data_IF_585841833790
#
_entry.id   IF_585841833790
#
_cell.length_a   1.000
_cell.length_b   1.000
_cell.length_c   1.000
_cell.angle_alpha   90.00
_cell.angle_beta   90.00
_cell.angle_gamma   90.00
#
_symmetry.space_group_name_H-M   'P 1'
#
loop_
_entity.id
_entity.type
_entity.pdbx_description
1 polymer ?
#
# COMPACT_ATOMS: atom_id res chain seq x y z
N UNK A 1 -22.56 -12.68 41.92
CA UNK A 1 -22.95 -13.23 40.58
C UNK A 1 -22.91 -12.14 39.77
N UNK A 2 -23.36 -11.00 40.31
CA UNK A 2 -23.77 -10.00 39.34
C UNK A 2 -22.68 -9.12 38.82
N UNK A 3 -21.54 -9.82 39.69
CA UNK A 3 -20.23 -9.01 39.44
C UNK A 3 -19.66 -9.74 38.30
N UNK A 4 -19.68 -11.30 37.80
CA UNK A 4 -20.05 -11.72 37.11
C UNK A 4 -19.49 -10.99 35.23
N UNK A 5 -20.85 -10.48 35.53
CA UNK A 5 -21.58 -9.59 34.29
C UNK A 5 -20.90 -8.48 34.13
N UNK A 6 -20.00 -8.07 35.17
CA UNK A 6 -19.66 -6.75 34.42
C UNK A 6 -17.90 -6.54 33.93
N UNK A 7 -17.54 -8.31 34.49
CA UNK A 7 -16.43 -8.31 34.14
C UNK A 7 -16.77 -8.68 32.31
N UNK A 8 -17.25 -9.45 31.71
CA UNK A 8 -17.09 -10.10 30.80
C UNK A 8 -17.75 -8.97 30.07
N UNK A 9 -17.86 -7.38 29.86
CA UNK A 9 -18.17 -6.48 29.28
C UNK A 9 -17.08 -5.65 29.01
N UNK A 10 -16.08 -6.00 30.17
CA UNK A 10 -14.88 -5.29 30.03
C UNK A 10 -13.83 -6.15 29.24
N UNK A 11 -14.26 -7.09 29.62
CA UNK A 11 -13.42 -7.93 28.23
C UNK A 11 -13.59 -8.08 27.02
N UNK A 12 -14.53 -7.67 26.48
CA UNK A 12 -15.30 -7.56 25.16
C UNK A 12 -14.36 -5.95 24.84
N UNK A 13 -14.60 -5.09 25.47
CA UNK A 13 -13.81 -3.67 24.62
C UNK A 13 -12.46 -3.93 24.96
N UNK A 14 -11.91 -4.76 25.73
CA UNK A 14 -10.19 -4.82 25.40
C UNK A 14 -10.33 -5.40 24.21
N UNK A 15 -10.92 -6.70 23.57
CA UNK A 15 -10.70 -7.04 22.10
C UNK A 15 -11.07 -5.83 21.25
N UNK A 16 -11.47 -5.19 21.50
CA UNK A 16 -11.62 -4.08 20.10
C UNK A 16 -10.75 -3.29 20.09
N UNK A 17 -9.72 -3.21 21.06
CA UNK A 17 -8.34 -2.73 20.94
C UNK A 17 -7.36 -3.12 19.65
N UNK A 18 -7.78 -4.50 19.59
CA UNK A 18 -7.00 -5.17 18.59
C UNK A 18 -7.01 -4.67 17.82
N UNK A 19 -8.03 -3.74 17.00
CA UNK A 19 -8.39 -2.68 15.83
C UNK A 19 -7.41 -2.01 15.56
N UNK A 20 -7.07 -1.52 16.57
CA UNK A 20 -5.69 -0.27 16.72
C UNK A 20 -4.67 -0.97 15.39
N UNK A 21 -3.79 -2.17 15.29
CA UNK A 21 -2.80 -2.35 14.70
C UNK A 21 -3.03 -2.35 13.06
N UNK A 22 -4.38 -2.19 12.44
CA UNK A 22 -4.48 -2.11 11.38
C UNK A 22 -4.36 -0.63 10.85
N UNK A 23 -5.20 0.10 11.54
CA UNK A 23 -4.45 1.40 11.55
C UNK A 23 -2.95 1.79 11.19
N UNK A 24 -2.01 1.33 12.25
CA UNK A 24 -0.84 1.52 11.61
C UNK A 24 -0.27 0.59 10.49
N UNK A 25 -0.49 0.38 9.79
CA UNK A 25 -0.48 -0.51 8.71
C UNK A 25 -0.65 0.28 7.66
N UNK A 26 -1.70 0.95 7.46
CA UNK A 26 -1.46 2.18 5.90
C UNK A 26 -0.61 3.16 6.40
N UNK A 27 0.04 3.80 7.45
CA UNK A 27 1.14 4.63 7.44
C UNK A 27 2.50 4.11 6.50
N UNK A 28 2.20 2.67 6.33
CA UNK A 28 3.92 2.70 5.80
C UNK A 28 3.18 2.68 4.32
N UNK A 29 2.13 2.91 3.58
CA UNK A 29 1.85 3.08 2.22
C UNK A 29 2.43 3.93 1.70
N UNK A 30 2.99 4.01 0.68
CA UNK A 30 3.70 4.96 -0.12
C UNK A 30 2.45 5.05 -1.85
N UNK A 31 2.57 6.37 -2.35
CA UNK A 31 1.85 6.42 -3.59
C UNK A 31 2.77 7.13 -4.56
N UNK A 32 3.63 5.87 -5.96
CA UNK A 32 4.37 5.75 -6.41
C UNK A 32 3.66 5.98 -8.26
N UNK A 33 4.34 6.75 -8.29
CA UNK A 33 3.73 7.74 -9.86
C UNK A 33 4.52 6.62 -10.85
N UNK A 34 4.04 6.18 -11.62
CA UNK A 34 4.45 4.77 -12.86
C UNK A 34 4.60 5.42 -14.21
N UNK A 35 4.39 6.67 -13.99
CA UNK A 35 4.56 7.29 -15.35
C UNK A 35 5.74 7.04 -16.13
N UNK A 36 6.83 6.55 -15.60
CA UNK A 36 8.32 6.57 -16.30
C UNK A 36 8.14 5.01 -16.09
N UNK A 37 7.79 3.79 -15.83
CA UNK A 37 7.65 2.55 -15.69
C UNK A 37 6.76 1.91 -16.75
N UNK A 38 5.56 3.12 -16.91
CA UNK A 38 4.37 2.02 -17.35
C UNK A 38 4.17 1.11 -18.66
N UNK A 39 5.41 1.60 -19.98
CA UNK A 39 5.41 0.89 -20.89
C UNK A 39 6.14 -0.52 -20.19
N UNK A 40 7.02 -0.51 -19.46
CA UNK A 40 7.09 -1.87 -19.23
C UNK A 40 6.77 -2.57 -18.47
N UNK A 41 5.60 -1.75 -17.26
CA UNK A 41 4.72 -2.73 -16.93
C UNK A 41 3.82 -3.45 -17.51
N UNK A 42 3.22 -2.46 -18.36
CA UNK A 42 2.35 -2.76 -19.72
C UNK A 42 2.84 -4.35 -20.10
N UNK A 43 4.24 -4.00 -20.55
CA UNK A 43 4.53 -5.25 -21.63
C UNK A 43 5.16 -6.42 -20.56
N UNK A 44 4.95 -6.26 -18.98
CA UNK A 44 5.33 -7.43 -18.20
C UNK A 44 4.17 -7.91 -17.84
N UNK A 45 3.22 -7.20 -17.75
CA UNK A 45 1.89 -7.82 -17.34
C UNK A 45 0.49 -8.24 -18.58
N UNK A 46 1.17 -7.56 -19.95
CA UNK A 46 0.97 -7.94 -21.41
C UNK A 46 -1.01 -7.21 -20.87
N UNK A 47 -0.88 -6.09 -20.67
CA UNK A 47 -1.86 -5.17 -20.99
C UNK A 47 -1.45 -3.87 -21.60
N UNK A 48 -2.45 -3.06 -22.26
CA UNK A 48 -2.59 -2.36 -22.96
C UNK A 48 -1.86 -1.00 -21.69
N UNK A 49 -0.68 -0.15 -22.66
CA UNK A 49 -0.12 0.78 -21.77
C UNK A 49 -1.20 1.94 -20.76
N UNK A 50 -2.65 1.96 -21.70
CA UNK A 50 -3.43 2.77 -21.34
C UNK A 50 -4.09 2.77 -20.04
N UNK A 51 -3.99 1.45 -19.73
CA UNK A 51 -4.80 0.75 -18.36
C UNK A 51 -4.00 0.27 -17.23
N UNK A 52 -2.50 1.03 -17.43
CA UNK A 52 -1.91 1.15 -16.19
C UNK A 52 -2.34 2.79 -15.67
N UNK A 53 -2.18 2.50 -14.56
CA UNK A 53 -2.71 3.45 -13.15
C UNK A 53 -1.69 4.54 -13.29
N UNK A 54 -2.00 5.83 -13.28
CA UNK A 54 -0.70 6.75 -13.03
C UNK A 54 0.11 6.84 -11.69
N UNK A 55 -0.84 6.19 -10.66
CA UNK A 55 -0.01 6.32 -9.32
C UNK A 55 -0.75 5.14 -8.89
N UNK A 56 0.41 4.31 -7.96
CA UNK A 56 -0.28 2.93 -7.40
C UNK A 56 0.45 3.08 -5.53
N UNK A 57 -0.58 2.55 -4.81
CA UNK A 57 -0.03 2.68 -3.13
C UNK A 57 0.71 1.32 -2.72
N UNK A 58 1.95 1.44 -2.88
CA UNK A 58 2.61 0.41 -2.12
C UNK A 58 3.54 0.07 -0.79
N UNK A 59 3.81 -0.76 -0.51
CA UNK A 59 4.56 -0.93 0.84
C UNK A 59 5.72 -0.23 1.22
N UNK A 60 6.12 0.60 1.83
CA UNK A 60 7.07 1.22 2.12
C UNK A 60 8.63 0.60 1.68
N UNK A 61 8.81 -0.93 1.50
CA UNK A 61 10.25 -1.18 1.51
C UNK A 61 10.06 -1.11 -0.65
N UNK A 62 8.86 -1.72 -0.85
CA UNK A 62 8.63 -1.52 -2.27
C UNK A 62 8.90 -0.52 -3.25
N UNK A 63 8.17 0.46 -2.24
CA UNK A 63 8.45 1.72 -2.81
C UNK A 63 9.94 2.43 -3.22
N UNK A 64 10.70 2.16 -2.25
CA UNK A 64 12.34 2.51 -1.90
C UNK A 64 12.71 1.50 -2.81
N UNK A 65 12.37 0.44 -3.02
CA UNK A 65 13.12 -0.85 -4.21
C UNK A 65 13.13 0.37 -5.73
N UNK A 66 11.67 0.32 -5.98
CA UNK A 66 11.51 0.77 -7.57
C UNK A 66 12.11 2.24 -7.65
N UNK A 67 11.56 3.15 -6.52
CA UNK A 67 12.15 4.45 -6.67
C UNK A 67 13.42 4.78 -6.71
N UNK A 68 14.07 3.87 -6.18
CA UNK A 68 15.74 4.23 -5.36
C UNK A 68 16.06 4.94 -4.69
N UNK A 69 15.28 5.15 -3.54
CA UNK A 69 15.40 6.04 -2.67
C UNK A 69 15.20 4.99 -1.32
N UNK A 70 15.82 5.72 -0.34
CA UNK A 70 15.83 5.11 1.03
C UNK A 70 14.79 5.19 1.85
N UNK A 71 14.88 3.71 2.49
CA UNK A 71 13.21 3.92 3.19
C UNK A 71 13.28 4.89 4.19
N UNK A 72 13.88 5.09 5.12
CA UNK A 72 14.04 6.11 5.60
C UNK A 72 13.61 7.74 5.59
N UNK A 73 13.77 8.49 4.04
CA UNK A 73 13.62 9.15 3.23
C UNK A 73 12.26 9.06 3.48
N UNK A 74 11.52 7.82 2.73
CA UNK A 74 9.90 7.65 2.42
C UNK A 74 9.11 7.68 4.12
N UNK A 75 9.85 7.27 5.09
CA UNK A 75 9.66 7.38 6.26
C UNK A 75 9.48 8.90 6.94
N UNK A 76 9.85 9.29 6.81
CA UNK A 76 9.98 10.96 7.04
C UNK A 76 8.75 11.58 6.01
N UNK A 77 8.74 11.50 4.58
CA UNK A 77 7.66 11.68 4.24
C UNK A 77 6.60 11.44 4.95
N UNK A 78 6.24 10.26 4.95
CA UNK A 78 5.06 9.71 5.83
C UNK A 78 4.82 10.36 7.07
N UNK A 79 5.82 10.87 7.92
CA UNK A 79 5.45 11.30 9.46
C UNK A 79 5.14 13.04 8.96
N UNK A 80 5.17 13.12 7.54
CA UNK A 80 4.49 14.70 7.87
C UNK A 80 3.43 14.79 7.31
N UNK A 81 2.88 13.73 6.28
CA UNK A 81 1.66 13.44 5.60
C UNK A 81 1.91 12.23 4.61
N UNK A 82 2.42 12.78 3.49
CA UNK A 82 2.23 11.40 2.55
C UNK A 82 3.41 11.23 1.98
N UNK A 83 4.17 10.12 2.11
CA UNK A 83 5.02 9.89 1.19
C UNK A 83 4.53 9.23 -0.49
N UNK A 84 5.81 9.87 -1.25
CA UNK A 84 5.04 9.56 -2.73
C UNK A 84 6.59 9.72 -3.29
N UNK A 85 6.86 9.01 -4.37
CA UNK A 85 8.22 9.26 -5.26
C UNK A 85 7.54 7.94 -6.76
N UNK A 86 8.46 8.20 -7.69
CA UNK A 86 8.09 8.12 -8.80
C UNK A 86 9.06 6.72 -9.04
N UNK A 87 8.36 5.97 -9.70
CA UNK A 87 9.40 4.81 -9.97
C UNK A 87 10.34 4.60 -11.47
N UNK A 88 11.55 4.22 -11.07
CA UNK A 88 12.53 4.42 -11.81
C UNK A 88 12.51 3.02 -12.66
N UNK A 89 12.18 2.08 -12.00
CA UNK A 89 12.40 0.80 -12.26
C UNK A 89 11.34 -0.15 -11.60
N UNK A 90 11.07 -1.68 -11.96
CA UNK A 90 9.78 -2.46 -11.89
C UNK A 90 10.50 -3.50 -11.63
N UNK A 91 9.39 -4.33 -10.72
CA UNK A 91 9.79 -5.67 -10.58
C UNK A 91 8.89 -6.58 -10.64
N UNK A 92 8.63 -7.97 -9.90
CA UNK A 92 7.51 -8.52 -10.07
C UNK A 92 6.80 -8.24 -9.22
N UNK A 93 6.87 -7.78 -7.62
CA UNK A 93 6.02 -7.59 -6.90
C UNK A 93 5.36 -6.23 -7.33
N UNK A 94 6.10 -5.21 -8.38
CA UNK A 94 5.18 -3.73 -8.71
C UNK A 94 4.38 -4.11 -9.39
N UNK A 95 4.53 -5.41 -10.71
CA UNK A 95 3.89 -5.99 -11.61
C UNK A 95 2.27 -5.97 -11.14
N UNK A 96 2.91 -7.16 -10.11
CA UNK A 96 1.76 -8.12 -9.81
C UNK A 96 0.77 -6.76 -9.11
N UNK A 97 0.90 -5.74 -8.22
CA UNK A 97 0.45 -5.17 -7.64
C UNK A 97 -0.83 -4.20 -8.98
N UNK A 98 0.13 -3.76 -9.73
CA UNK A 98 -0.21 -3.30 -10.63
C UNK A 98 -1.67 -4.06 -11.65
N UNK A 99 -0.70 -5.44 -11.86
CA UNK A 99 -2.08 -6.41 -12.32
C UNK A 99 -3.04 -6.75 -11.61
N UNK A 100 -3.43 -6.63 -10.44
CA UNK A 100 -4.53 -6.89 -9.61
C UNK A 100 -5.36 -5.61 -9.56
N UNK A 101 -5.03 -4.12 -9.84
CA UNK A 101 -5.51 -2.96 -9.81
C UNK A 101 -5.89 -3.11 -11.27
N UNK A 102 -5.44 -3.51 -12.20
CA UNK A 102 -6.16 -3.58 -13.72
C UNK A 102 -7.27 -4.25 -13.67
N UNK A 103 -6.85 -5.51 -13.01
CA UNK A 103 -8.09 -6.26 -13.29
C UNK A 103 -9.42 -5.81 -12.67
N UNK A 104 -9.17 -4.98 -11.25
CA UNK A 104 -10.06 -4.37 -10.39
C UNK A 104 -11.00 -3.57 -11.32
N UNK A 105 -9.96 -2.84 -12.20
CA UNK A 105 -10.79 -1.30 -12.83
C UNK A 105 -11.26 -2.10 -13.85
N UNK A 106 -11.50 -3.43 -14.64
CA UNK A 106 -12.13 -3.62 -15.59
C UNK A 106 -13.55 -5.34 -15.09
N UNK A 107 -13.12 -5.28 -13.84
CA UNK A 107 -14.76 -5.34 -12.74
C UNK A 107 -15.45 -4.61 -12.91
N UNK A 108 -15.28 -3.40 -13.13
CA UNK A 108 -16.18 -2.30 -13.08
C UNK A 108 -16.98 -1.84 -14.33
#
# INVERSE_FOLDING_TARGET
MKLLKQWWATSLLTVFLAIAPALAQQAGLVNVSLTNVNTEIAKNINVDVSQIPVTVQVPIDLAANVCGVAVNVLTSQAQQGTASCSAKSTNDALNQIVQTQVKQQKAH
#
